data_IF_184062942907
#
_entry.id   IF_184062942907
#
_cell.length_a   1.000
_cell.length_b   1.000
_cell.length_c   1.000
_cell.angle_alpha   90.00
_cell.angle_beta   90.00
_cell.angle_gamma   90.00
#
_symmetry.space_group_name_H-M   'P 1'
#
loop_
_entity.id
_entity.type
_entity.pdbx_description
1 polymer ?
#
# COMPACT_ATOMS: atom_id res chain seq x y z
N UNK A 1 -10.76 -10.86 23.76
CA UNK A 1 -9.64 -11.51 22.86
C UNK A 1 -8.84 -10.63 22.69
N UNK A 2 -6.97 -10.65 23.05
CA UNK A 2 -6.05 -9.89 22.53
C UNK A 2 -6.21 -10.25 21.06
N UNK A 3 -6.78 -9.36 19.92
CA UNK A 3 -6.40 -9.39 18.81
C UNK A 3 -4.42 -9.36 18.31
N UNK A 4 -4.50 -10.09 17.97
CA UNK A 4 -2.94 -10.11 17.85
C UNK A 4 -2.77 -9.33 16.67
N UNK A 5 -1.73 -8.67 16.79
CA UNK A 5 -1.53 -7.77 15.31
C UNK A 5 -0.74 -8.70 14.36
N UNK A 6 -0.96 -8.73 13.31
CA UNK A 6 -0.67 -9.30 12.21
C UNK A 6 0.15 -8.12 11.42
N UNK A 7 1.68 -8.60 10.95
CA UNK A 7 2.04 -7.82 9.68
C UNK A 7 1.40 -8.69 8.25
N UNK A 8 1.05 -7.88 7.59
CA UNK A 8 0.02 -7.69 6.41
C UNK A 8 1.15 -7.16 5.40
N UNK A 9 1.22 -7.92 3.58
CA UNK A 9 1.59 -6.62 3.02
C UNK A 9 0.03 -6.71 1.87
N UNK A 10 0.28 -5.14 1.58
CA UNK A 10 -1.45 -4.51 1.10
C UNK A 10 -0.52 -4.24 -0.78
N UNK A 11 -1.62 -5.09 -1.54
CA UNK A 11 -1.30 -4.88 -3.39
C UNK A 11 -1.85 -3.51 -3.79
N UNK A 12 -1.32 -2.88 -4.40
CA UNK A 12 -1.53 -1.63 -4.60
C UNK A 12 -1.93 -1.68 -6.10
N UNK A 13 -1.24 -2.85 -6.86
CA UNK A 13 -1.24 -2.73 -8.35
C UNK A 13 -2.80 -2.46 -9.08
N UNK A 14 -3.73 -3.34 -8.19
CA UNK A 14 -5.16 -2.83 -8.70
C UNK A 14 -5.89 -1.53 -8.96
N UNK A 15 -5.04 -0.85 -7.64
CA UNK A 15 -5.08 0.39 -7.99
C UNK A 15 -4.34 1.43 -8.99
N UNK A 16 -3.70 0.91 -9.78
CA UNK A 16 -2.87 1.66 -10.51
C UNK A 16 -1.07 1.88 -10.04
N UNK A 17 -1.05 1.92 -8.98
CA UNK A 17 0.17 1.86 -8.12
C UNK A 17 1.24 0.95 -7.90
N UNK A 18 2.44 0.78 -9.07
CA UNK A 18 3.61 -0.14 -8.70
C UNK A 18 3.76 -0.92 -7.97
N UNK A 19 3.31 -1.20 -6.60
CA UNK A 19 3.73 -1.29 -5.49
C UNK A 19 3.28 -2.14 -4.56
N UNK A 20 3.82 -3.03 -3.57
CA UNK A 20 3.20 -3.63 -2.60
C UNK A 20 3.70 -3.27 -1.39
N UNK A 21 3.09 -2.91 -0.72
CA UNK A 21 3.14 -2.21 0.84
C UNK A 21 3.31 -3.18 2.46
N UNK A 22 3.68 -2.87 3.19
CA UNK A 22 3.67 -3.70 4.34
C UNK A 22 2.77 -2.55 5.29
N UNK A 23 2.08 -3.42 6.10
CA UNK A 23 0.89 -2.57 7.22
C UNK A 23 0.86 -3.91 8.47
N UNK A 24 0.15 -3.04 9.16
CA UNK A 24 -0.51 -4.12 10.28
C UNK A 24 -2.06 -4.12 10.73
N UNK A 25 -2.78 -5.36 11.43
CA UNK A 25 -3.91 -5.50 10.87
C UNK A 25 -4.54 -4.23 11.93
N UNK A 26 -3.80 -4.15 12.51
CA UNK A 26 -4.75 -3.15 13.65
C UNK A 26 -4.64 -1.60 13.40
N UNK A 27 -3.36 -0.94 12.47
CA UNK A 27 -3.50 -0.33 11.52
C UNK A 27 -4.81 -0.13 10.97
N UNK A 28 -4.81 -0.95 9.87
CA UNK A 28 -5.44 -1.31 9.26
C UNK A 28 -7.21 -1.02 9.46
N UNK A 29 -7.25 -2.07 10.56
CA UNK A 29 -8.86 -1.75 11.12
C UNK A 29 -9.32 -0.12 11.65
N UNK A 30 -8.29 0.05 12.56
CA UNK A 30 -8.44 1.61 12.86
C UNK A 30 -8.66 2.52 12.01
N UNK A 31 -8.02 2.41 10.09
CA UNK A 31 -8.09 3.69 9.84
C UNK A 31 -9.67 2.67 8.33
N UNK A 32 -9.87 1.69 8.28
CA UNK A 32 -10.95 1.26 8.18
C UNK A 32 -12.13 2.25 8.83
N UNK A 33 -11.98 2.17 10.40
CA UNK A 33 -13.33 2.78 11.04
C UNK A 33 -13.00 3.81 11.04
N UNK A 34 -11.97 4.92 10.84
CA UNK A 34 -12.32 6.13 10.56
C UNK A 34 -13.24 6.77 9.35
N UNK A 35 -12.60 5.64 8.45
CA UNK A 35 -13.05 6.23 7.08
C UNK A 35 -14.60 5.80 6.78
N UNK A 36 -14.80 4.98 7.18
CA UNK A 36 -16.08 4.32 8.26
C UNK A 36 -17.41 5.49 8.87
N UNK A 37 -16.63 6.05 9.84
CA UNK A 37 -17.11 7.56 10.64
C UNK A 37 -17.22 8.62 9.57
N UNK A 38 -16.13 9.18 8.83
CA UNK A 38 -16.14 9.60 7.51
C UNK A 38 -17.21 9.97 6.43
N UNK A 39 -17.24 8.66 6.11
CA UNK A 39 -18.16 8.38 4.98
C UNK A 39 -19.26 8.33 5.49
N UNK A 40 -20.08 7.58 6.72
CA UNK A 40 -21.45 8.62 7.22
C UNK A 40 -21.37 9.61 7.92
N UNK A 41 -20.32 10.24 8.26
CA UNK A 41 -20.87 11.80 8.20
C UNK A 41 -20.94 12.87 7.04
N UNK A 42 -20.10 12.20 6.08
CA UNK A 42 -19.91 13.47 4.51
C UNK A 42 -19.16 12.50 3.52
N UNK A 43 -19.64 12.39 2.79
CA UNK A 43 -19.65 11.27 1.41
C UNK A 43 -19.21 12.33 0.11
N UNK A 44 -19.35 13.33 0.68
CA UNK A 44 -18.62 14.20 -0.39
C UNK A 44 -17.55 14.31 0.04
N UNK A 45 -17.23 14.53 1.10
CA UNK A 45 -15.55 14.94 1.85
C UNK A 45 -14.63 13.74 1.87
N UNK A 46 -15.43 12.37 1.96
CA UNK A 46 -14.69 10.92 1.90
C UNK A 46 -14.42 11.48 0.08
N UNK A 47 -15.41 11.27 -0.58
CA UNK A 47 -14.89 10.98 -2.46
C UNK A 47 -13.85 12.63 -2.77
N UNK A 48 -14.15 13.51 -2.01
CA UNK A 48 -13.00 14.88 -2.44
C UNK A 48 -11.66 14.16 -1.51
N UNK A 49 -11.25 13.44 -1.05
CA UNK A 49 -10.21 13.07 -0.23
C UNK A 49 -9.60 12.01 -1.09
N UNK A 50 -10.54 10.90 -1.46
CA UNK A 50 -9.98 9.63 -2.46
C UNK A 50 -9.50 10.29 -3.78
N UNK A 51 -9.97 11.15 -4.52
CA UNK A 51 -9.46 11.78 -5.38
C UNK A 51 -8.34 12.71 -5.50
N UNK A 52 -7.98 13.61 -4.18
CA UNK A 52 -6.83 14.24 -4.14
C UNK A 52 -5.53 13.32 -3.57
N UNK A 53 -6.18 12.34 -2.72
CA UNK A 53 -5.04 10.95 -2.63
C UNK A 53 -4.43 10.23 -3.32
N UNK A 54 -5.41 9.65 -4.28
CA UNK A 54 -5.22 9.36 -5.92
C UNK A 54 -4.06 9.72 -6.60
N UNK A 55 -4.26 11.54 -6.22
CA UNK A 55 -3.34 12.30 -7.40
C UNK A 55 -1.94 11.80 -6.76
N UNK A 56 -1.97 12.59 -5.32
CA UNK A 56 -1.17 12.19 -4.79
C UNK A 56 -0.31 11.18 -4.61
N UNK A 57 -0.56 9.85 -4.39
CA UNK A 57 0.18 8.50 -4.75
C UNK A 57 0.92 8.15 -5.99
N UNK A 58 0.60 8.86 -6.82
CA UNK A 58 0.49 8.22 -7.86
C UNK A 58 1.61 9.03 -8.76
N UNK A 59 1.93 10.15 -7.97
CA UNK A 59 3.09 10.89 -8.19
C UNK A 59 4.09 10.70 -7.11
N UNK A 60 3.86 10.54 -6.16
CA UNK A 60 4.82 9.88 -5.04
C UNK A 60 5.51 8.57 -5.82
N UNK A 61 4.28 7.22 -6.62
CA UNK A 61 4.62 6.25 -6.86
C UNK A 61 5.90 6.41 -8.47
N UNK A 62 5.67 7.22 -8.89
CA UNK A 62 6.32 7.92 -10.34
C UNK A 62 7.49 7.93 -9.71
N UNK A 63 7.73 9.03 -8.86
CA UNK A 63 9.24 9.29 -8.20
C UNK A 63 9.72 8.78 -7.82
N UNK A 64 9.25 7.54 -7.14
CA UNK A 64 9.90 6.72 -6.53
C UNK A 64 10.46 5.86 -6.93
N UNK A 65 9.78 5.34 -8.09
CA UNK A 65 9.90 3.98 -9.15
C UNK A 65 11.38 5.25 -10.09
N UNK A 66 11.21 6.40 -10.34
CA UNK A 66 12.38 6.98 -10.78
C UNK A 66 13.72 7.27 -10.08
N UNK A 67 13.12 6.92 -9.00
CA UNK A 67 14.40 7.37 -7.64
C UNK A 67 14.37 6.38 -6.71
N UNK A 68 14.70 5.13 -7.03
CA UNK A 68 14.78 3.81 -6.28
C UNK A 68 15.66 4.21 -4.66
N UNK A 69 16.71 4.93 -4.61
CA UNK A 69 17.71 4.75 -3.96
C UNK A 69 16.72 6.18 -2.93
N UNK A 70 16.04 6.73 -3.64
CA UNK A 70 15.18 8.27 -2.27
C UNK A 70 14.22 7.50 -1.22
N UNK A 71 13.75 6.06 -1.76
CA UNK A 71 13.25 5.53 -0.44
C UNK A 71 14.22 4.99 0.84
N UNK A 72 15.84 5.01 0.64
CA UNK A 72 16.68 4.84 1.53
C UNK A 72 17.16 6.16 2.28
N UNK A 73 17.11 7.47 1.44
CA UNK A 73 17.62 8.32 1.71
C UNK A 73 16.03 9.36 2.19
N UNK A 74 14.93 9.47 1.82
CA UNK A 74 14.27 10.21 2.33
C UNK A 74 12.98 9.54 2.87
N UNK A 75 13.74 8.47 4.35
CA UNK A 75 12.70 7.48 5.10
C UNK A 75 11.51 7.73 5.46
N UNK A 76 11.22 9.49 5.87
CA UNK A 76 9.83 9.92 6.45
C UNK A 76 8.91 10.36 5.58
N UNK A 77 9.54 10.73 4.06
CA UNK A 77 8.48 11.21 2.67
C UNK A 77 8.23 9.37 2.49
N UNK A 78 8.79 8.36 2.43
CA UNK A 78 8.66 6.95 2.06
C UNK A 78 7.83 6.35 3.03
N UNK A 79 7.75 6.15 4.20
CA UNK A 79 6.69 5.85 5.12
C UNK A 79 5.12 6.92 5.06
N UNK A 80 5.29 8.18 4.97
CA UNK A 80 4.50 8.64 4.70
C UNK A 80 3.56 8.07 3.66
N UNK A 81 3.90 7.89 2.48
CA UNK A 81 3.75 7.72 1.24
C UNK A 81 3.25 6.23 1.46
N UNK A 82 4.44 4.96 1.75
CA UNK A 82 3.72 3.56 2.58
C UNK A 82 1.93 3.75 3.25
N UNK A 83 2.17 4.51 4.59
CA UNK A 83 0.97 4.50 5.43
C UNK A 83 -0.49 5.50 4.20
N UNK A 84 -0.21 6.49 3.52
CA UNK A 84 -0.74 6.86 2.63
C UNK A 84 -1.48 6.11 1.66
N UNK A 85 -0.82 4.72 0.82
CA UNK A 85 -1.21 3.43 0.49
C UNK A 85 -2.44 2.43 0.92
N UNK A 86 -1.90 2.47 2.39
CA UNK A 86 -3.05 1.60 3.39
C UNK A 86 -4.08 2.79 3.27
N UNK A 87 -3.76 3.86 3.53
CA UNK A 87 -5.18 4.98 3.52
C UNK A 87 -5.95 4.84 2.76
N UNK A 88 -5.76 4.78 1.25
CA UNK A 88 -5.99 4.57 0.04
C UNK A 88 -6.94 3.37 -0.03
N UNK A 89 -6.13 2.11 0.29
CA UNK A 89 -7.28 1.09 0.10
C UNK A 89 -8.48 0.73 1.15
N UNK A 90 -7.92 1.70 2.03
CA UNK A 90 -8.99 1.04 3.01
C UNK A 90 -10.15 2.18 2.51
N UNK A 91 -9.97 3.29 2.38
CA UNK A 91 -10.90 4.28 1.67
C UNK A 91 -11.68 3.96 0.48
N UNK A 92 -10.83 3.01 -0.49
CA UNK A 92 -12.03 2.17 -1.37
C UNK A 92 -13.10 1.06 -1.35
N UNK A 93 -12.16 -0.01 0.40
CA UNK A 93 -12.95 -0.62 0.78
C UNK A 93 -14.60 -0.19 1.56
N UNK A 94 -14.19 1.15 1.97
CA UNK A 94 -15.40 2.11 2.28
C UNK A 94 -16.58 2.46 1.71
N UNK A 95 -15.63 3.19 0.97
CA UNK A 95 -16.74 3.80 -0.41
C UNK A 95 -17.40 2.71 -1.61
N UNK A 96 -16.57 1.91 -1.71
CA UNK A 96 -16.92 1.51 -2.78
C UNK A 96 -17.26 -0.36 -2.60
N UNK A 97 -17.00 -0.80 -1.58
CA UNK A 97 -17.38 -1.66 -0.99
C UNK A 97 -15.71 -2.94 -1.85
N UNK A 98 -14.83 -2.93 -2.12
CA UNK A 98 -13.78 -3.46 -2.74
C UNK A 98 -12.55 -4.23 -1.55
N UNK A 99 -12.48 -5.32 -1.83
CA UNK A 99 -11.40 -6.00 -0.76
C UNK A 99 -10.32 -5.33 -0.66
N UNK A 100 -9.79 -5.11 0.32
CA UNK A 100 -8.03 -5.08 0.31
C UNK A 100 -7.61 -6.03 -0.12
N UNK A 101 -6.47 -5.81 -1.46
CA UNK A 101 -5.80 -7.22 -1.94
C UNK A 101 -4.65 -7.18 -0.81
N UNK A 102 -4.85 -8.16 -0.54
CA UNK A 102 -3.25 -8.57 0.33
C UNK A 102 -2.62 -9.73 -0.32
N UNK A 103 -1.27 -9.45 -0.08
CA UNK A 103 -0.26 -11.19 -0.24
C UNK A 103 0.08 -11.68 0.81
N UNK A 104 0.26 -12.79 0.75
CA UNK A 104 0.75 -13.80 2.12
C UNK A 104 1.98 -13.04 2.63
N UNK A 105 2.06 -12.69 3.82
CA UNK A 105 3.43 -12.07 4.35
C UNK A 105 4.37 -13.08 3.91
N UNK A 106 4.76 -14.35 4.45
CA UNK A 106 5.60 -15.11 4.96
C UNK A 106 5.93 -15.60 2.98
N UNK A 107 4.88 -15.45 2.02
CA UNK A 107 5.73 -15.56 0.54
C UNK A 107 6.44 -14.29 -0.12
N UNK A 108 5.88 -13.08 0.46
CA UNK A 108 6.42 -11.80 0.78
C UNK A 108 7.88 -11.84 1.13
N UNK A 109 8.26 -12.36 2.68
CA UNK A 109 9.39 -12.43 2.95
C UNK A 109 10.32 -13.56 2.30
N UNK A 110 9.78 -14.81 2.06
CA UNK A 110 10.41 -15.98 1.21
C UNK A 110 11.30 -15.36 -0.24
N UNK A 111 9.93 -15.05 -0.89
CA UNK A 111 10.31 -13.80 -1.86
C UNK A 111 11.21 -13.16 -1.80
N UNK A 112 11.25 -12.35 -1.48
CA UNK A 112 12.20 -11.04 -0.94
C UNK A 112 13.73 -11.74 -0.54
N UNK A 113 13.38 -12.55 0.17
CA UNK A 113 14.74 -13.19 1.05
C UNK A 113 15.50 -13.73 -0.80
N UNK A 114 15.28 -14.91 -1.04
CA UNK A 114 15.18 -15.59 -2.75
C UNK A 114 15.97 -14.65 -3.37
N UNK A 115 15.80 -13.56 -3.57
CA UNK A 115 15.54 -12.95 -4.93
C UNK A 115 15.01 -13.41 -6.24
N UNK A 116 14.25 -14.14 -5.85
CA UNK A 116 13.36 -14.81 -6.85
C UNK A 116 11.91 -14.65 -6.88
N UNK A 117 11.40 -13.19 -6.89
CA UNK A 117 9.98 -12.52 -7.80
C UNK A 117 9.97 -12.82 -8.93
N UNK A 118 9.25 -13.97 -9.10
CA UNK A 118 8.41 -14.51 -10.45
C UNK A 118 7.14 -14.51 -10.51
N UNK A 119 6.55 -13.02 -10.38
CA UNK A 119 5.22 -12.83 -10.50
C UNK A 119 4.98 -13.22 -11.86
N UNK A 120 5.23 -13.67 -12.54
CA UNK A 120 4.94 -13.83 -14.33
C UNK A 120 3.52 -14.04 -14.96
N UNK A 121 2.30 -13.41 -13.99
CA UNK A 121 1.42 -12.67 -14.18
C UNK A 121 0.92 -11.82 -14.28
N UNK A 122 2.16 -10.83 -13.61
CA UNK A 122 2.26 -9.03 -13.26
C UNK A 122 3.52 -9.03 -13.36
N UNK A 123 4.57 -8.07 -14.23
CA UNK A 123 5.48 -7.88 -14.87
C UNK A 123 6.26 -7.86 -13.37
N UNK A 124 7.50 -8.24 -14.14
CA UNK A 124 8.59 -8.42 -13.11
C UNK A 124 8.81 -7.36 -12.19
N UNK A 125 9.48 -7.38 -11.14
CA UNK A 125 9.38 -7.10 -9.67
C UNK A 125 10.60 -6.78 -9.43
N UNK A 126 11.45 -5.55 -9.45
CA UNK A 126 12.31 -5.16 -8.57
C UNK A 126 12.08 -4.66 -7.09
N UNK A 127 13.06 -5.36 -6.48
CA UNK A 127 13.18 -5.51 -4.89
C UNK A 127 14.41 -4.12 -3.89
N UNK A 128 13.48 -3.62 -3.84
CA UNK A 128 14.41 -2.73 -2.63
C UNK A 128 15.06 -3.09 -1.67
N UNK A 129 16.26 -3.84 -1.46
CA UNK A 129 16.99 -4.42 0.02
C UNK A 129 16.34 -3.43 0.83
N UNK A 130 16.55 -4.16 2.04
CA UNK A 130 15.92 -3.72 3.15
C UNK A 130 14.80 -3.29 3.66
N UNK A 131 14.09 -3.01 2.61
CA UNK A 131 12.89 -1.91 2.76
C UNK A 131 11.81 -3.53 2.51
N UNK A 132 10.63 -3.37 3.58
CA UNK A 132 9.58 -4.16 3.13
C UNK A 132 8.97 -3.75 1.78
N UNK A 133 9.16 -3.51 0.81
CA UNK A 133 8.74 -2.87 -0.32
C UNK A 133 8.84 -3.85 -2.05
N UNK A 134 7.70 -3.94 -2.18
CA UNK A 134 8.42 -4.72 -3.95
C UNK A 134 7.37 -3.75 -4.83
N UNK A 135 8.36 -3.43 -6.29
CA UNK A 135 7.98 -2.42 -7.47
C UNK A 135 8.09 -3.11 -8.36
N UNK A 136 6.83 -2.58 -9.52
CA UNK A 136 7.34 -3.95 -10.85
C UNK A 136 8.39 -2.62 -11.48
N UNK A 137 9.54 -3.60 -12.44
CA UNK A 137 10.41 -3.43 -13.05
C UNK A 137 9.94 -2.62 -14.47
N UNK A 138 10.47 -2.00 -14.77
CA UNK A 138 10.12 -0.70 -15.66
C UNK A 138 10.19 -1.65 -17.23
#
# INVERSE_FOLDING_TARGET
MSNKSYVIAVNMIPYGIKMVVKSTTDFVDAIVNEFERLVNSDHEKADGYHLVLKAKLLREDAFFNKHPKAAHVQKERWGKFCDLCVDFAALNTVLYKEPIYLVHPEQFDEQRARGLLDLSSAGGVDLIPEVPVMRLAA
#
